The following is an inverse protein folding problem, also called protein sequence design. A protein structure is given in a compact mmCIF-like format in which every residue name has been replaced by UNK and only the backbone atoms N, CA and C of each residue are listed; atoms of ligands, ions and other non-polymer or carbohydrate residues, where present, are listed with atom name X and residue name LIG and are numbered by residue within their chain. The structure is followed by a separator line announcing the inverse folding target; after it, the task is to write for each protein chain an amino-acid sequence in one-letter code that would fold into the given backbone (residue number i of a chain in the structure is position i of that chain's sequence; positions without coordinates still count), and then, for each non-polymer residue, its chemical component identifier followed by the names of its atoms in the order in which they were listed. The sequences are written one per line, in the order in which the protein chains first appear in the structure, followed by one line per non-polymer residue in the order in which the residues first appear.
data_IF_640844207636
#
_entry.id   IF_640844207636
#
_cell.length_a   1.000
_cell.length_b   1.000
_cell.length_c   1.000
_cell.angle_alpha   90.00
_cell.angle_beta   90.00
_cell.angle_gamma   90.00
#
_symmetry.space_group_name_H-M   'P 1'
#
loop_
_entity.id
_entity.type
_entity.pdbx_description
1 polymer ?
#
# COMPACT_ATOMS: atom_id res chain seq x y z
N UNK A 1 8.81 0.22 -6.52
CA UNK A 1 7.74 1.43 -5.98
C UNK A 1 7.73 2.45 -7.26
N UNK A 2 9.17 3.16 -7.66
CA UNK A 2 8.95 4.18 -8.75
C UNK A 2 8.95 3.83 -9.88
N UNK A 3 8.92 2.77 -10.38
CA UNK A 3 8.45 1.72 -11.99
C UNK A 3 7.25 2.03 -11.88
N UNK A 4 6.21 1.57 -11.01
CA UNK A 4 5.07 1.30 -10.94
C UNK A 4 4.44 2.62 -11.15
N UNK A 5 4.86 3.75 -10.27
CA UNK A 5 4.37 5.15 -10.49
C UNK A 5 4.78 5.95 -11.74
N UNK A 6 5.90 5.87 -11.76
CA UNK A 6 6.29 6.21 -13.87
C UNK A 6 5.37 5.78 -14.66
N UNK A 7 5.01 4.48 -14.04
CA UNK A 7 3.99 3.78 -15.16
C UNK A 7 2.52 4.09 -15.31
N UNK A 8 2.30 4.38 -14.26
CA UNK A 8 1.29 5.11 -13.76
C UNK A 8 0.67 6.87 -14.18
N UNK A 9 2.06 7.37 -13.92
CA UNK A 9 1.80 8.65 -14.20
C UNK A 9 2.22 9.63 -15.15
N UNK A 10 2.44 8.65 -16.46
CA UNK A 10 2.86 8.98 -17.66
C UNK A 10 3.77 9.67 -18.28
N UNK A 11 5.04 10.42 -16.69
CA UNK A 11 5.94 10.69 -16.23
C UNK A 11 7.45 10.04 -16.12
N UNK A 12 8.15 10.44 -16.79
CA UNK A 12 9.30 9.93 -16.90
C UNK A 12 10.38 10.78 -15.61
N UNK A 13 10.27 9.60 -14.51
CA UNK A 13 11.12 9.83 -13.36
C UNK A 13 12.24 8.56 -13.33
N UNK A 14 13.42 9.49 -13.57
CA UNK A 14 14.30 7.74 -13.19
C UNK A 14 13.83 7.79 -12.02
N UNK A 15 13.95 6.29 -11.72
CA UNK A 15 13.95 5.01 -11.15
C UNK A 15 15.63 4.41 -10.84
N UNK A 16 15.75 5.45 -9.44
CA UNK A 16 17.27 4.97 -8.71
C UNK A 16 17.46 3.68 -7.90
N UNK A 17 18.05 2.95 -8.18
CA UNK A 17 17.96 1.59 -7.18
C UNK A 17 19.16 1.88 -5.83
N UNK A 18 18.51 3.14 -5.35
CA UNK A 18 19.07 3.37 -3.97
C UNK A 18 18.09 3.41 -3.21
N UNK A 19 18.96 3.20 -2.07
CA UNK A 19 18.09 2.81 -0.45
C UNK A 19 18.43 4.69 -0.29
N UNK A 20 16.60 5.03 0.05
CA UNK A 20 16.47 6.49 0.09
C UNK A 20 16.40 7.41 -0.89
N UNK A 21 16.21 6.81 -1.97
CA UNK A 21 16.21 7.39 -3.29
C UNK A 21 15.55 8.97 -3.48
N UNK A 22 13.96 8.58 -2.29
CA UNK A 22 12.79 9.43 -2.03
C UNK A 22 12.88 9.90 -0.78
N UNK A 23 13.85 11.11 -0.02
CA UNK A 23 14.00 11.43 1.40
C UNK A 23 12.26 12.60 1.63
N UNK A 24 12.41 13.21 0.03
CA UNK A 24 10.70 13.91 0.22
C UNK A 24 10.00 13.16 -0.82
N UNK A 25 8.57 13.67 0.05
CA UNK A 25 7.71 12.66 -0.45
C UNK A 25 7.21 13.78 -2.13
N UNK A 26 6.86 12.84 -2.86
CA UNK A 26 6.64 13.01 -4.40
C UNK A 26 5.25 13.01 -4.88
N UNK A 27 4.64 13.74 -5.07
CA UNK A 27 2.89 13.83 -5.23
C UNK A 27 2.45 14.01 -6.37
N UNK A 28 2.14 12.84 -7.31
CA UNK A 28 1.96 13.12 -8.65
C UNK A 28 0.35 12.88 -8.86
N UNK A 29 0.05 14.10 -9.47
CA UNK A 29 -1.69 13.65 -10.75
C UNK A 29 -1.68 12.69 -11.67
N UNK A 30 -2.40 11.42 -10.89
CA UNK A 30 -2.59 10.25 -12.00
C UNK A 30 -4.10 10.25 -12.32
N UNK A 31 -3.97 10.15 -13.78
CA UNK A 31 -5.46 9.60 -14.01
C UNK A 31 -5.75 8.40 -15.06
N UNK A 32 -6.87 7.58 -14.08
CA UNK A 32 -6.99 6.44 -14.99
C UNK A 32 -8.44 6.82 -15.39
N UNK A 33 -8.63 5.92 -17.15
CA UNK A 33 -9.51 6.43 -17.78
C UNK A 33 -9.99 7.80 -17.71
N UNK A 34 -11.37 8.11 -16.86
CA UNK A 34 -11.74 9.60 -16.52
C UNK A 34 -11.46 10.19 -15.06
N UNK A 35 -10.42 9.24 -14.32
CA UNK A 35 -10.64 9.13 -12.91
C UNK A 35 -9.23 9.67 -12.49
N UNK A 36 -9.52 10.87 -12.01
CA UNK A 36 -8.32 11.70 -11.53
C UNK A 36 -7.90 11.65 -10.17
N UNK A 37 -6.40 11.31 -9.73
CA UNK A 37 -6.43 10.92 -8.33
C UNK A 37 -4.90 11.87 -8.07
N UNK A 38 -4.49 11.46 -6.59
CA UNK A 38 -2.86 12.13 -6.63
C UNK A 38 -2.56 10.63 -6.02
N UNK A 39 -1.35 10.25 -6.34
CA UNK A 39 -0.83 9.24 -5.94
C UNK A 39 0.93 9.82 -5.45
N UNK A 40 0.70 9.27 -3.99
CA UNK A 40 2.24 9.86 -3.32
C UNK A 40 3.13 8.77 -3.06
N UNK A 41 4.54 9.09 -3.52
CA UNK A 41 5.30 8.08 -3.26
C UNK A 41 6.12 8.26 -1.88
N UNK A 42 6.01 7.45 -0.69
CA UNK A 42 6.61 7.76 0.25
C UNK A 42 7.95 7.32 0.25
N UNK A 43 8.50 7.17 1.47
CA UNK A 43 10.07 6.96 1.47
C UNK A 43 9.62 5.11 2.00
N UNK A 44 10.82 4.46 1.47
CA UNK A 44 10.62 2.73 1.80
C UNK A 44 10.57 2.29 3.33
N UNK A 45 9.58 1.90 3.80
CA UNK A 45 9.96 0.85 4.96
C UNK A 45 10.95 -0.07 4.94
N UNK A 46 12.12 0.87 6.30
CA UNK A 46 13.43 -0.34 6.37
C UNK A 46 13.16 -0.52 7.51
N UNK A 47 13.37 -1.84 8.08
CA UNK A 47 13.15 -2.89 8.74
C UNK A 47 14.16 -2.77 10.13
N UNK A 48 15.34 -1.46 10.33
CA UNK A 48 15.84 -1.01 11.28
C UNK A 48 15.91 0.58 11.20
N UNK A 49 15.14 1.29 11.36
CA UNK A 49 15.00 2.76 11.27
C UNK A 49 16.08 3.65 12.29
N UNK A 50 17.25 4.20 11.45
CA UNK A 50 18.21 4.67 12.43
C UNK A 50 17.23 5.83 13.24
N UNK A 51 17.45 6.27 14.52
CA UNK A 51 16.73 6.81 15.57
C UNK A 51 16.79 8.50 14.99
N UNK A 52 18.08 9.14 14.38
CA UNK A 52 18.12 10.38 13.40
C UNK A 52 17.17 10.87 12.22
N UNK A 53 16.38 9.22 11.62
CA UNK A 53 15.73 9.34 10.86
C UNK A 53 14.49 9.25 11.14
N UNK A 54 13.79 9.12 12.25
CA UNK A 54 12.17 9.24 12.96
C UNK A 54 11.52 10.28 12.85
N UNK A 55 12.31 11.58 12.61
CA UNK A 55 11.43 12.62 12.13
C UNK A 55 10.72 13.09 11.33
N UNK A 56 11.80 12.40 9.88
CA UNK A 56 11.89 12.53 8.30
C UNK A 56 10.63 11.51 8.02
N UNK A 57 10.98 10.10 9.16
CA UNK A 57 9.32 9.38 8.92
C UNK A 57 7.96 9.99 9.71
N UNK A 58 8.41 10.69 10.76
CA UNK A 58 6.81 11.25 10.83
C UNK A 58 6.31 12.18 9.97
N UNK A 59 6.63 12.89 9.03
CA UNK A 59 6.23 13.24 7.93
C UNK A 59 5.33 12.46 6.88
N UNK A 60 6.39 11.37 6.65
CA UNK A 60 5.33 10.41 5.90
C UNK A 60 4.50 9.51 6.53
N UNK A 61 4.35 9.01 7.50
CA UNK A 61 3.39 8.72 8.69
C UNK A 61 1.58 9.56 8.56
N UNK A 62 1.90 11.62 8.22
CA UNK A 62 1.13 12.05 8.19
C UNK A 62 0.53 11.94 7.22
N UNK A 63 1.60 11.52 6.19
CA UNK A 63 0.79 11.13 4.79
C UNK A 63 -0.12 9.64 4.36
N UNK A 64 0.22 8.96 5.14
CA UNK A 64 -0.51 7.16 5.11
C UNK A 64 -1.44 8.24 5.83
N UNK A 65 -1.82 9.07 6.69
CA UNK A 65 -2.73 8.77 7.84
C UNK A 65 -3.78 9.87 7.16
N UNK A 66 -3.76 10.55 6.53
CA UNK A 66 -4.42 11.60 5.42
C UNK A 66 -4.89 10.97 4.17
N UNK A 67 -3.84 9.31 3.59
CA UNK A 67 -4.41 8.77 2.66
C UNK A 67 -6.09 8.13 2.37
N UNK A 68 -6.37 8.29 0.96
CA UNK A 68 -8.01 7.56 0.92
C UNK A 68 -7.98 5.75 0.79
N UNK A 69 -6.44 5.74 0.22
CA UNK A 69 -6.40 4.58 0.32
C UNK A 69 -4.86 4.20 -0.06
N UNK A 70 -4.29 3.01 1.17
CA UNK A 70 -2.76 2.58 1.17
C UNK A 70 -2.65 1.38 -0.09
N UNK A 71 -1.38 2.03 -1.09
CA UNK A 71 -0.66 1.04 -2.06
C UNK A 71 0.27 -0.24 -1.40
N UNK A 72 0.43 -1.09 -0.45
CA UNK A 72 1.18 -1.32 0.15
C UNK A 72 2.17 -2.53 -1.26
N UNK A 73 3.00 -2.25 -1.67
CA UNK A 73 4.09 -2.66 -2.45
C UNK A 73 5.22 -3.72 -1.99
N UNK A 74 5.37 -5.39 -2.48
CA UNK A 74 5.78 -5.91 -1.76
C UNK A 74 6.84 -6.61 -2.97
N UNK A 75 8.01 -6.73 -2.58
CA UNK A 75 9.06 -7.68 -3.70
C UNK A 75 8.83 -9.25 -3.20
N UNK A 76 8.10 -9.69 -3.74
CA UNK A 76 8.06 -11.28 -3.61
C UNK A 76 9.08 -11.98 -3.82
N UNK A 77 10.24 -11.32 -5.01
CA UNK A 77 11.53 -11.99 -5.18
C UNK A 77 12.47 -12.02 -3.93
N UNK A 78 11.85 -11.64 -3.35
CA UNK A 78 13.06 -11.32 -1.51
C UNK A 78 12.48 -12.71 -0.99
N UNK A 79 13.61 -13.21 -0.25
CA UNK A 79 13.32 -14.89 0.02
C UNK A 79 12.44 -14.31 1.94
N UNK A 80 12.47 -12.73 2.48
CA UNK A 80 11.80 -12.83 3.87
C UNK A 80 10.88 -11.87 3.59
N UNK A 81 10.05 -12.02 2.07
CA UNK A 81 9.00 -11.05 1.71
C UNK A 81 7.86 -10.81 2.97
N UNK A 82 7.60 -12.46 3.38
CA UNK A 82 6.25 -12.46 4.02
C UNK A 82 6.76 -11.41 5.79
N UNK A 83 7.89 -11.78 5.95
CA UNK A 83 8.03 -11.10 7.56
C UNK A 83 8.27 -9.89 7.02
N UNK A 84 8.42 -8.88 5.93
CA UNK A 84 8.56 -8.10 5.71
C UNK A 84 7.61 -7.30 5.54
N UNK A 85 6.49 -8.16 4.86
CA UNK A 85 4.61 -7.67 5.08
C UNK A 85 4.04 -7.58 6.49
N UNK A 86 4.87 -8.09 7.06
CA UNK A 86 3.79 -8.43 8.29
C UNK A 86 4.35 -7.05 9.18
N UNK A 87 5.60 -6.74 8.97
CA UNK A 87 6.88 -5.54 9.94
C UNK A 87 5.61 -4.65 9.69
N UNK A 88 5.90 -4.46 8.38
CA UNK A 88 4.48 -3.17 7.04
C UNK A 88 3.17 -2.88 8.12
N UNK A 89 2.93 -4.03 7.86
CA UNK A 89 1.28 -4.15 8.38
C UNK A 89 1.14 -3.62 10.18
N UNK A 90 1.85 -4.65 10.63
CA UNK A 90 1.74 -4.22 12.10
C UNK A 90 2.51 -2.46 12.12
N UNK A 91 3.55 -2.44 11.86
CA UNK A 91 3.98 -0.57 11.58
C UNK A 91 2.76 0.24 11.64
N UNK A 92 2.01 -0.21 10.20
CA UNK A 92 0.79 0.78 9.95
C UNK A 92 -0.06 0.30 10.86
N UNK A 93 -0.74 -0.64 11.72
CA UNK A 93 -2.16 -0.47 12.41
C UNK A 93 -1.81 0.12 14.12
N UNK A 94 -0.11 -0.01 14.05
CA UNK A 94 0.56 0.91 15.56
C UNK A 94 0.09 2.21 15.47
N UNK A 95 0.38 3.05 14.28
CA UNK A 95 0.56 4.37 13.67
C UNK A 95 -0.97 4.76 13.67
N UNK A 96 -1.90 4.05 13.17
CA UNK A 96 -2.97 4.44 13.09
C UNK A 96 -4.12 4.05 14.67
N UNK A 97 -3.49 3.20 15.55
CA UNK A 97 -4.18 3.17 16.73
C UNK A 97 -3.50 4.01 17.74
N UNK A 98 -2.69 4.39 17.92
CA UNK A 98 -1.69 5.68 19.13
C UNK A 98 -2.52 7.11 18.50
N UNK A 99 -3.17 7.24 17.58
CA UNK A 99 -4.04 8.46 17.34
C UNK A 99 -5.50 8.35 18.11
N UNK A 100 -6.16 6.94 18.41
CA UNK A 100 -7.26 7.25 18.76
C UNK A 100 -7.53 7.31 20.77
N UNK A 101 -5.92 7.02 21.03
CA UNK A 101 -5.38 7.03 22.48
C UNK A 101 -5.39 8.53 23.06
N UNK A 102 -4.36 9.49 22.22
CA UNK A 102 -3.94 10.63 22.50
C UNK A 102 -5.57 11.72 21.66
N UNK A 103 -6.52 11.35 21.33
CA UNK A 103 -7.51 12.35 21.40
C UNK A 103 -8.18 12.30 22.16
N UNK A 104 -8.42 11.22 23.03
CA UNK A 104 -9.28 10.60 23.99
C UNK A 104 -9.04 11.92 25.31
N UNK A 105 -7.58 11.67 25.12
CA UNK A 105 -6.48 12.25 26.50
C UNK A 105 -6.31 14.23 26.60
N UNK A 106 -7.17 14.18 25.50
CA UNK A 106 -7.16 16.14 25.68
C UNK A 106 -8.31 16.41 26.18
N UNK A 107 -8.50 17.33 27.66
CA UNK A 107 -9.89 17.58 28.43
C UNK A 107 -10.20 19.09 27.66
N UNK A 108 -9.18 19.45 26.43
CA UNK A 108 -9.67 20.57 26.26
C UNK A 108 -10.68 21.29 24.97
N UNK A 109 -11.29 19.93 24.20
CA UNK A 109 -12.02 20.52 23.42
C UNK A 109 -13.69 20.26 24.20
N UNK A 110 -13.77 21.44 24.61
CA UNK A 110 -15.32 22.25 25.09
C UNK A 110 -16.15 21.49 23.42
N UNK A 111 -17.11 20.60 23.33
CA UNK A 111 -17.96 20.65 22.84
C UNK A 111 -18.78 22.10 22.47
N UNK A 112 -18.37 22.90 21.54
CA UNK A 112 -19.36 23.70 21.29
C UNK A 112 -20.99 23.20 21.02
N UNK A 113 -21.76 23.57 21.87
CA UNK A 113 -23.54 23.54 21.34
C UNK A 113 -24.09 24.51 19.97
N UNK A 114 -23.87 23.63 19.08
CA UNK A 114 -24.30 24.74 18.17
C UNK A 114 -23.98 24.50 16.77
N UNK A 115 -23.35 23.29 16.60
CA UNK A 115 -22.42 23.42 14.80
C UNK A 115 -23.04 22.39 14.18
N UNK A 116 -24.29 22.22 13.42
CA UNK A 116 -24.53 21.57 12.26
C UNK A 116 -23.56 21.23 11.38
N UNK A 117 -22.76 21.04 11.41
CA UNK A 117 -21.56 21.34 10.55
C UNK A 117 -21.34 19.15 10.44
N UNK A 118 -21.28 18.95 9.03
CA UNK A 118 -21.14 17.80 8.57
C UNK A 118 -19.91 17.38 9.06
N UNK A 119 -19.76 15.72 10.33
CA UNK A 119 -18.59 16.13 10.99
C UNK A 119 -18.02 14.93 10.10
N UNK A 120 -16.55 15.55 9.69
CA UNK A 120 -15.50 14.57 8.88
C UNK A 120 -15.43 13.07 9.96
N UNK A 121 -16.15 12.20 9.63
CA UNK A 121 -16.08 11.06 9.68
C UNK A 121 -14.59 10.42 10.49
N UNK A 122 -13.79 10.77 11.79
CA UNK A 122 -12.78 10.13 11.73
C UNK A 122 -12.69 8.82 11.90
N UNK A 123 -11.99 8.45 10.64
CA UNK A 123 -11.51 7.26 9.99
C UNK A 123 -11.15 6.49 11.00
N UNK A 124 -12.24 5.59 11.63
CA UNK A 124 -11.13 4.37 12.69
C UNK A 124 -10.18 3.52 11.86
N UNK A 125 -9.18 2.86 12.44
CA UNK A 125 -7.46 2.33 12.21
C UNK A 125 -8.00 1.22 11.16
N UNK A 126 -9.47 0.23 11.17
CA UNK A 126 -9.58 -0.32 11.29
C UNK A 126 -10.66 -0.30 9.27
N UNK A 127 -10.62 1.07 9.19
CA UNK A 127 -11.29 1.31 7.87
C UNK A 127 -10.26 2.28 6.41
N UNK A 128 -8.87 2.46 7.25
CA UNK A 128 -8.72 2.44 5.61
C UNK A 128 -7.83 1.52 4.77
N UNK A 129 -8.68 1.13 3.53
CA UNK A 129 -8.54 0.67 2.60
C UNK A 129 -7.17 0.30 2.02
N UNK A 130 -7.01 -1.04 1.75
CA UNK A 130 -5.34 -1.25 1.55
C UNK A 130 -5.71 -2.34 -0.03
N UNK A 131 -4.44 -1.96 -0.83
CA UNK A 131 -4.22 -2.83 -1.36
C UNK A 131 -2.87 -3.07 -1.75
N UNK A 132 -2.75 -4.52 -1.73
CA UNK A 132 -1.51 -5.44 -1.87
C UNK A 132 -0.94 -5.89 -3.05
N UNK A 133 0.07 -4.89 -3.53
CA UNK A 133 0.99 -5.43 -4.94
C UNK A 133 2.03 -6.04 -5.23
N UNK A 134 1.84 -7.54 -5.18
CA UNK A 134 3.29 -8.60 -4.73
C UNK A 134 3.98 -8.51 -6.33
N UNK A 135 5.14 -7.45 -6.59
CA UNK A 135 5.99 -6.82 -7.56
C UNK A 135 6.87 -7.69 -7.53
N UNK A 136 7.31 -7.96 -9.18
CA UNK A 136 8.62 -8.64 -8.97
C UNK A 136 8.51 -10.03 -9.43
N UNK A 137 7.07 -11.05 -10.13
CA UNK A 137 6.73 -11.96 -10.54
C UNK A 137 7.52 -12.44 -11.40
N UNK A 138 8.34 -12.11 -12.04
CA UNK A 138 9.64 -12.46 -12.82
C UNK A 138 10.69 -12.93 -12.38
N UNK A 139 11.27 -12.03 -11.29
CA UNK A 139 12.39 -12.93 -10.34
C UNK A 139 12.21 -13.75 -8.83
N UNK A 140 10.62 -13.97 -9.58
CA UNK A 140 9.96 -15.31 -8.31
C UNK A 140 11.04 -16.38 -8.93
N UNK A 141 11.71 -16.98 -7.87
CA UNK A 141 11.81 -18.37 -8.11
C UNK A 141 12.00 -19.72 -6.90
N UNK A 142 11.69 -20.88 -7.22
CA UNK A 142 11.34 -21.64 -6.40
C UNK A 142 12.12 -22.75 -6.63
N UNK A 143 12.29 -23.82 -6.05
CA UNK A 143 12.70 -25.59 -5.89
C UNK A 143 11.91 -27.00 -5.73
N UNK A 144 11.08 -27.01 -7.06
CA UNK A 144 10.25 -28.43 -6.94
C UNK A 144 10.78 -29.13 -6.08
N UNK A 145 9.98 -29.80 -4.70
CA UNK A 145 10.26 -30.74 -4.31
C UNK A 145 10.45 -31.96 -4.60
N UNK A 146 11.36 -33.06 -4.64
CA UNK A 146 10.79 -34.11 -5.14
C UNK A 146 9.92 -34.97 -4.61
N UNK A 147 9.71 -36.06 -5.13
CA UNK A 147 8.37 -37.06 -4.81
C UNK A 147 8.53 -37.55 -3.52
N UNK A 148 10.02 -38.14 -3.35
CA UNK A 148 10.42 -39.20 -2.46
C UNK A 148 11.28 -38.01 -1.32
N UNK A 149 11.30 -36.85 -1.25
CA UNK A 149 11.43 -35.78 -0.21
C UNK A 149 10.81 -35.58 1.27
N UNK A 150 10.65 -36.48 1.51
CA UNK A 150 9.79 -36.06 2.99
C UNK A 150 9.84 -35.36 3.74
N UNK A 151 11.36 -34.19 3.78
CA UNK A 151 11.38 -33.21 4.55
C UNK A 151 10.18 -32.14 4.89
N UNK A 152 9.76 -31.68 5.61
CA UNK A 152 8.56 -30.14 5.43
C UNK A 152 9.14 -29.56 4.27
N UNK A 153 7.78 -28.94 3.70
CA UNK A 153 7.58 -28.29 2.89
C UNK A 153 8.17 -27.22 3.20
N UNK A 154 8.96 -25.69 2.42
CA UNK A 154 9.58 -24.86 2.53
C UNK A 154 9.13 -23.65 1.57
N UNK A 155 9.08 -22.97 1.97
CA UNK A 155 8.71 -21.51 1.44
C UNK A 155 9.93 -21.82 -0.12
N UNK A 156 10.59 -22.22 -0.11
CA UNK A 156 11.59 -22.24 -1.47
C UNK A 156 10.51 -23.35 -2.37
N UNK A 157 9.72 -24.25 -1.72
CA UNK A 157 9.46 -25.18 -2.26
C UNK A 157 8.26 -24.83 -3.28
N UNK A 158 7.51 -23.34 -2.66
CA UNK A 158 6.43 -23.36 -3.45
C UNK A 158 6.08 -22.23 -4.78
N UNK A 159 5.13 -23.15 -5.13
CA UNK A 159 5.38 -22.20 -6.58
C UNK A 159 4.42 -21.09 -7.15
N UNK A 160 4.91 -20.64 -7.86
CA UNK A 160 4.10 -18.99 -7.68
C UNK A 160 2.59 -19.19 -7.80
N UNK A 161 2.11 -20.23 -8.76
CA UNK A 161 0.42 -20.03 -8.54
C UNK A 161 0.09 -20.63 -7.15
N UNK A 162 0.47 -21.51 -6.40
CA UNK A 162 0.58 -21.43 -5.25
C UNK A 162 0.81 -20.42 -3.95
N UNK A 163 1.55 -19.99 -4.35
CA UNK A 163 2.13 -18.46 -3.42
C UNK A 163 0.52 -17.81 -3.69
N UNK A 164 0.06 -17.42 -4.76
CA UNK A 164 -1.27 -16.44 -5.38
C UNK A 164 -2.05 -16.66 -4.79
N UNK A 165 -2.22 -18.30 -4.70
CA UNK A 165 -3.46 -18.90 -4.09
C UNK A 165 -3.59 -18.66 -2.30
N UNK A 166 -2.61 -18.85 -2.14
CA UNK A 166 -2.06 -18.61 -0.84
C UNK A 166 -2.97 -17.04 -0.28
N UNK A 167 -2.71 -16.38 -0.76
CA UNK A 167 -2.40 -14.78 -0.04
C UNK A 167 -3.60 -13.77 -1.16
N UNK A 168 -4.35 -14.52 -2.10
CA UNK A 168 -5.58 -14.60 -2.64
C UNK A 168 -6.48 -14.91 -1.53
N UNK A 169 -6.65 -16.35 -1.06
CA UNK A 169 -7.39 -16.46 0.25
C UNK A 169 -7.29 -15.49 0.99
N UNK A 170 -6.16 -15.37 1.59
CA UNK A 170 -6.11 -14.25 2.59
C UNK A 170 -6.14 -12.52 2.51
N UNK A 171 -6.44 -12.08 1.08
CA UNK A 171 -6.67 -11.04 1.01
C UNK A 171 -7.67 -10.44 0.02
N UNK A 172 -8.17 -12.03 -0.56
CA UNK A 172 -9.22 -11.45 -1.22
C UNK A 172 -9.04 -10.64 -2.54
N UNK A 173 -9.93 -10.03 -2.76
CA UNK A 173 -9.80 -8.75 -4.07
C UNK A 173 -8.83 -7.54 -4.25
N UNK A 174 -8.25 -7.57 -2.80
CA UNK A 174 -7.21 -6.54 -2.46
C UNK A 174 -5.79 -6.68 -2.36
N UNK A 175 -5.84 -7.98 -3.78
CA UNK A 175 -3.78 -8.12 -4.02
C UNK A 175 -4.12 -8.38 -5.31
N UNK A 176 -2.78 -8.17 -5.93
CA UNK A 176 -2.71 -8.47 -7.30
C UNK A 176 -0.91 -8.67 -7.05
N UNK A 177 -0.65 -9.32 -8.42
CA UNK A 177 0.81 -10.26 -8.58
C UNK A 177 1.24 -9.73 -10.11
N UNK A 178 2.30 -8.94 -10.26
CA UNK A 178 2.76 -7.97 -11.29
C UNK A 178 4.13 -7.97 -11.20
N UNK A 179 4.51 -8.07 -12.91
CA UNK A 179 6.18 -7.41 -12.34
C UNK A 179 6.07 -6.47 -13.71
N UNK A 180 6.20 -5.06 -12.70
CA UNK A 180 6.71 -4.09 -13.15
C UNK A 180 7.73 -3.57 -14.02
N UNK A 181 8.75 -4.47 -14.27
CA UNK A 181 9.51 -4.46 -15.22
C UNK A 181 9.69 -5.06 -16.62
N UNK A 182 8.37 -6.25 -16.91
CA UNK A 182 8.60 -6.65 -17.45
C UNK A 182 7.23 -6.35 -17.99
N UNK A 183 6.14 -5.75 -17.66
CA UNK A 183 5.19 -5.06 -17.44
C UNK A 183 3.95 -6.01 -17.82
N UNK A 184 4.10 -7.10 -16.41
CA UNK A 184 3.01 -8.08 -16.86
C UNK A 184 1.89 -7.75 -15.91
N UNK A 185 0.56 -8.04 -16.32
CA UNK A 185 -0.52 -7.97 -14.98
C UNK A 185 -0.97 -6.31 -14.78
N UNK A 186 -0.08 -5.27 -15.72
CA UNK A 186 -0.58 -3.85 -15.54
C UNK A 186 -1.88 -3.56 -16.00
N UNK A 187 -2.66 -4.26 -16.75
CA UNK A 187 -4.11 -3.39 -17.09
C UNK A 187 -4.65 -3.81 -15.85
N UNK A 188 -4.84 -4.92 -15.42
CA UNK A 188 -5.29 -6.16 -13.85
C UNK A 188 -5.10 -4.59 -12.88
N UNK A 189 -3.92 -4.30 -12.66
CA UNK A 189 -3.49 -3.04 -11.99
C UNK A 189 -4.29 -2.05 -11.86
N UNK A 190 -3.84 -1.51 -13.09
CA UNK A 190 -5.17 -0.73 -13.77
C UNK A 190 -6.44 -0.77 -13.16
N UNK A 191 -6.74 -1.40 -13.81
CA UNK A 191 -8.85 -2.20 -13.53
C UNK A 191 -8.88 -2.16 -11.90
N UNK A 192 -7.42 -2.30 -10.79
CA UNK A 192 -7.94 -2.81 -9.55
C UNK A 192 -8.19 -1.37 -9.04
N UNK A 193 -6.86 -0.47 -9.27
CA UNK A 193 -7.22 0.85 -9.20
C UNK A 193 -8.28 1.60 -8.85
N UNK A 194 -9.01 1.90 -10.37
CA UNK A 194 -9.23 2.47 -10.70
C UNK A 194 -11.41 1.97 -9.84
N UNK A 195 -11.23 0.22 -10.02
CA UNK A 195 -12.69 0.51 -9.13
C UNK A 195 -12.68 0.23 -7.54
N UNK A 196 -11.12 0.38 -7.27
CA UNK A 196 -11.13 1.17 -5.73
C UNK A 196 -11.23 2.65 -5.50
N UNK A 197 -10.35 3.13 -6.23
CA UNK A 197 -10.55 4.99 -6.24
C UNK A 197 -12.30 5.63 -6.40
N UNK A 198 -13.05 4.82 -7.57
CA UNK A 198 -13.90 4.72 -7.93
C UNK A 198 -14.91 4.61 -6.79
N UNK A 199 -15.06 3.54 -5.80
CA UNK A 199 -15.63 3.28 -4.65
C UNK A 199 -15.52 4.46 -3.71
N UNK A 200 -14.28 4.87 -3.18
CA UNK A 200 -14.09 5.63 -2.47
C UNK A 200 -14.58 7.41 -2.91
N UNK A 201 -13.95 7.70 -4.21
CA UNK A 201 -14.98 8.70 -5.11
C UNK A 201 -16.43 9.16 -5.12
N UNK A 202 -16.98 7.76 -5.51
CA UNK A 202 -18.59 8.00 -5.00
C UNK A 202 -19.09 7.65 -3.83
N UNK A 203 -18.40 7.51 -2.66
CA UNK A 203 -18.90 7.51 -1.39
C UNK A 203 -18.45 9.18 -1.10
N UNK A 204 -17.59 9.85 -1.34
CA UNK A 204 -17.23 11.21 -1.27
C UNK A 204 -17.81 12.11 -1.30
N UNK A 205 -18.28 11.83 -3.19
CA UNK A 205 -19.51 13.08 -3.80
C UNK A 205 -20.13 12.34 -4.42
N UNK A 206 -21.48 11.54 -3.33
CA UNK A 206 -22.39 11.24 -4.16
C UNK A 206 -23.22 11.74 -5.37
N UNK A 207 -23.15 13.01 -5.72
CA UNK A 207 -23.69 13.34 -6.59
C UNK A 207 -23.22 13.83 -7.60
N UNK A 208 -21.65 13.02 -7.80
CA UNK A 208 -21.16 13.54 -8.44
C UNK A 208 -21.13 12.89 -10.08
N UNK A 209 -22.32 13.01 -11.48
CA UNK A 209 -22.27 11.87 -12.05
C UNK A 209 -21.09 12.24 -13.32
N UNK A 210 -20.33 12.22 -12.85
CA UNK A 210 -18.93 12.44 -13.77
C UNK A 210 -18.49 11.14 -14.17
N UNK A 211 -18.54 9.95 -13.62
CA UNK A 211 -18.34 8.91 -13.52
C UNK A 211 -19.47 7.55 -14.37
#
# INVERSE_FOLDING_TARGET
KSTIMNMLSKSEVFAENKLFATLDTTVRKVTIENLPFLLSDTVGFIRKLPHHLVESFKSTLDEVREADLLIHVVDISHPNFEEQYEVVEQTINELLTKQTEVQESQPWVKKRKGDNGKGKTEKTVAQLPRIVVFNKIDAFTYTPKEEDDLTPIKRENISLEEMQRTWMAKLHDDCIFISAREKMNIDELKSLFYNRIKSIHIQRYPYNDFL
#
